data_IF_142686065041
#
_entry.id   IF_142686065041
#
_cell.length_a   1.000
_cell.length_b   1.000
_cell.length_c   1.000
_cell.angle_alpha   90.00
_cell.angle_beta   90.00
_cell.angle_gamma   90.00
#
_symmetry.space_group_name_H-M   'P 1'
#
loop_
_entity.id
_entity.type
_entity.pdbx_description
1 polymer ?
#
# COMPACT_ATOMS: atom_id res chain seq x y z
N UNK A 1 -12.80 3.21 -16.36
CA UNK A 1 -11.38 2.60 -16.40
C UNK A 1 -10.65 3.13 -14.65
N UNK A 2 -10.95 3.01 -13.45
CA UNK A 2 -10.38 3.17 -12.52
C UNK A 2 -8.92 3.70 -11.99
N UNK A 3 -8.16 4.29 -12.25
CA UNK A 3 -6.72 4.39 -12.06
C UNK A 3 -5.99 4.27 -10.59
N UNK A 4 -5.87 2.98 -9.81
CA UNK A 4 -5.52 3.17 -8.02
C UNK A 4 -4.48 3.52 -8.14
N UNK A 5 -3.67 3.79 -7.13
CA UNK A 5 -2.44 4.48 -6.66
C UNK A 5 -1.87 3.59 -5.42
N UNK A 6 -1.06 3.04 -5.31
CA UNK A 6 -0.11 1.92 -4.21
C UNK A 6 0.51 2.46 -3.69
N UNK A 7 1.29 2.61 -2.72
CA UNK A 7 2.77 2.82 -2.07
C UNK A 7 3.28 1.73 -1.99
N UNK A 8 4.59 1.36 -2.72
CA UNK A 8 5.08 -0.40 -2.34
C UNK A 8 6.34 -0.04 -1.74
N UNK A 9 7.21 -1.33 -1.13
CA UNK A 9 7.94 -1.36 -0.30
C UNK A 9 9.23 -1.43 -1.38
N UNK A 10 9.94 -0.81 -1.99
CA UNK A 10 10.62 -0.94 -3.24
C UNK A 10 12.34 -1.82 -2.15
N UNK A 11 12.49 -1.71 -1.04
CA UNK A 11 13.57 -2.09 -0.50
C UNK A 11 13.31 -2.31 1.04
N UNK A 12 13.68 -2.95 1.72
CA UNK A 12 13.95 -3.52 3.59
C UNK A 12 14.73 -2.48 4.20
N UNK A 13 13.50 -1.91 5.11
CA UNK A 13 14.42 -0.36 5.99
C UNK A 13 15.51 -0.95 6.88
N UNK A 14 16.45 -0.45 6.52
CA UNK A 14 17.65 -0.27 7.25
C UNK A 14 18.33 0.98 8.03
N UNK A 15 17.65 0.97 9.11
CA UNK A 15 17.63 2.48 10.53
C UNK A 15 16.24 2.88 10.00
N UNK A 16 16.16 4.22 10.04
CA UNK A 16 15.08 4.53 9.77
C UNK A 16 14.51 4.84 8.46
N UNK A 17 13.37 4.71 8.03
CA UNK A 17 12.87 4.65 6.57
C UNK A 17 13.44 5.60 5.94
N UNK A 18 13.67 5.76 4.32
CA UNK A 18 13.74 6.42 3.42
C UNK A 18 12.89 6.40 2.66
N UNK A 19 12.86 7.75 1.45
CA UNK A 19 11.95 8.28 0.71
C UNK A 19 12.14 7.07 -0.63
N UNK A 20 13.77 6.65 -0.64
CA UNK A 20 13.73 5.43 -1.59
C UNK A 20 13.69 4.04 -1.59
N UNK A 21 12.64 3.84 -0.45
CA UNK A 21 12.40 2.82 0.20
C UNK A 21 10.86 2.19 -0.29
N UNK A 22 10.21 3.64 -0.89
CA UNK A 22 8.72 3.41 -1.18
C UNK A 22 9.15 4.07 -2.60
N UNK A 23 7.89 3.14 -3.38
CA UNK A 23 7.85 3.36 -4.56
C UNK A 23 5.98 3.90 -5.14
N UNK A 24 5.73 4.32 -6.12
CA UNK A 24 4.38 4.89 -6.28
C UNK A 24 3.90 4.25 -7.66
N UNK A 25 2.86 3.26 -7.59
CA UNK A 25 2.59 1.99 -8.49
C UNK A 25 1.13 2.78 -8.73
N UNK A 26 0.98 3.08 -10.11
CA UNK A 26 -0.45 3.12 -10.50
C UNK A 26 -0.62 1.81 -11.87
N UNK A 27 -1.86 1.15 -11.03
CA UNK A 27 -2.68 0.64 -12.00
C UNK A 27 -3.94 0.80 -12.05
N UNK A 28 -4.69 0.19 -13.63
CA UNK A 28 -6.20 -0.16 -13.82
C UNK A 28 -6.49 -1.38 -13.41
N UNK A 29 -7.90 -0.78 -12.37
CA UNK A 29 -8.43 -2.01 -12.15
C UNK A 29 -9.73 -1.98 -13.03
N UNK A 30 -9.78 -2.98 -13.01
CA UNK A 30 -11.18 -4.08 -13.13
C UNK A 30 -12.94 -3.46 -12.76
N UNK A 31 -13.72 -3.61 -13.78
CA UNK A 31 -14.86 -3.02 -13.09
C UNK A 31 -15.65 -4.15 -12.48
N UNK A 32 -15.58 -4.67 -10.83
CA UNK A 32 -16.30 -4.86 -10.03
C UNK A 32 -17.40 -6.07 -10.52
N UNK A 33 -16.90 -7.72 -9.50
CA UNK A 33 -17.62 -8.49 -10.21
C UNK A 33 -18.96 -8.49 -9.74
N UNK A 34 -20.32 -9.53 -9.66
CA UNK A 34 -21.32 -9.66 -9.05
C UNK A 34 -21.26 -9.70 -7.22
N UNK A 35 -21.27 -9.13 -6.21
CA UNK A 35 -20.61 -9.02 -4.87
C UNK A 35 -19.36 -8.19 -4.63
N UNK A 36 -19.04 -7.92 -5.47
CA UNK A 36 -17.57 -7.30 -5.52
C UNK A 36 -18.38 -5.55 -4.74
N UNK A 37 -17.15 -4.60 -4.35
CA UNK A 37 -17.42 -3.15 -3.96
C UNK A 37 -16.17 -2.45 -4.90
N UNK A 38 -15.95 -1.51 -5.35
CA UNK A 38 -15.10 -0.46 -5.49
C UNK A 38 -15.22 0.54 -4.22
N UNK A 39 -14.00 0.68 -3.59
CA UNK A 39 -13.63 1.45 -2.28
C UNK A 39 -12.52 2.55 -2.69
N UNK A 40 -12.99 3.81 -2.77
CA UNK A 40 -12.08 5.48 -2.28
C UNK A 40 -11.63 5.60 -1.31
N UNK A 41 -10.48 5.31 -0.80
CA UNK A 41 -9.69 6.07 0.35
C UNK A 41 -9.93 7.48 0.54
N UNK A 42 -10.35 7.22 1.73
CA UNK A 42 -10.70 9.14 1.90
C UNK A 42 -9.54 9.04 2.60
N UNK A 43 -9.33 8.26 3.82
CA UNK A 43 -8.04 8.79 5.12
C UNK A 43 -7.35 7.11 4.58
N UNK A 44 -5.89 7.26 5.09
CA UNK A 44 -5.27 6.28 5.77
C UNK A 44 -4.24 6.27 6.53
N UNK A 45 -4.27 5.35 7.67
CA UNK A 45 -3.81 5.10 8.79
C UNK A 45 -2.09 4.96 8.91
N UNK A 46 -0.86 5.51 9.13
CA UNK A 46 0.33 5.03 9.57
C UNK A 46 0.85 5.15 10.96
N UNK A 47 1.16 4.00 11.03
CA UNK A 47 1.23 2.97 12.45
C UNK A 47 2.79 2.35 12.89
N UNK A 48 3.36 2.69 13.71
CA UNK A 48 4.60 2.34 14.35
C UNK A 48 4.66 0.90 13.85
N UNK A 49 3.94 -0.10 14.42
CA UNK A 49 4.00 -1.31 13.95
C UNK A 49 4.67 -1.87 12.27
N UNK A 50 4.08 -0.84 10.87
CA UNK A 50 4.33 -0.42 9.71
C UNK A 50 5.78 -1.17 9.88
N UNK A 51 6.77 -0.49 10.85
CA UNK A 51 8.71 -0.66 10.35
C UNK A 51 8.92 -1.87 10.76
N UNK A 52 8.69 -2.87 11.93
CA UNK A 52 9.20 -4.07 11.92
C UNK A 52 8.39 -5.08 10.96
N UNK A 53 7.17 -5.13 10.32
CA UNK A 53 6.88 -5.54 9.03
C UNK A 53 7.79 -5.57 8.30
N UNK A 54 8.39 -4.59 7.71
CA UNK A 54 9.18 -4.61 6.75
C UNK A 54 10.05 -5.86 6.23
N UNK A 55 10.53 -6.13 7.68
CA UNK A 55 11.51 -7.55 7.23
C UNK A 55 10.79 -8.82 8.05
N UNK A 56 9.66 -8.89 8.46
CA UNK A 56 8.75 -9.74 9.02
C UNK A 56 7.96 -10.50 8.62
N UNK A 57 7.09 -9.49 7.32
CA UNK A 57 5.99 -10.15 6.92
C UNK A 57 6.34 -9.74 5.43
N UNK A 58 6.92 -8.68 5.43
CA UNK A 58 6.70 -8.01 3.56
C UNK A 58 8.00 -8.90 2.71
N UNK A 59 7.78 -8.62 1.40
CA UNK A 59 9.13 -8.37 0.41
C UNK A 59 9.10 -7.70 -0.32
N UNK A 60 10.21 -6.92 -1.02
CA UNK A 60 10.31 -6.23 -2.20
C UNK A 60 9.57 -5.76 -3.10
N UNK A 61 8.21 -4.68 -3.54
CA UNK A 61 8.04 -4.82 -4.27
C UNK A 61 6.51 -4.76 -3.91
N UNK A 62 6.06 -5.49 -2.17
CA UNK A 62 4.97 -5.59 -1.98
C UNK A 62 4.42 -4.04 -1.49
N UNK A 63 3.11 -4.21 -1.54
CA UNK A 63 2.05 -2.73 -1.42
C UNK A 63 2.11 -2.54 0.30
N UNK A 64 2.16 -1.64 0.84
CA UNK A 64 2.59 -0.83 2.15
C UNK A 64 1.22 -1.36 2.80
N UNK A 65 1.79 -2.05 4.18
CA UNK A 65 0.58 -2.49 4.97
C UNK A 65 0.13 -1.24 5.59
N UNK A 66 -1.49 -1.84 5.72
CA UNK A 66 -2.18 -0.74 6.70
C UNK A 66 -3.43 -0.55 6.90
N UNK A 67 -4.37 0.14 6.90
CA UNK A 67 -5.67 0.50 6.92
C UNK A 67 -6.11 1.48 6.57
N UNK A 68 -7.87 1.63 5.58
CA UNK A 68 -8.23 2.58 5.21
C UNK A 68 -9.51 2.99 5.81
N UNK A 69 -10.04 4.35 5.51
CA UNK A 69 -11.14 4.39 5.69
C UNK A 69 -11.65 5.13 4.55
N UNK A 70 -12.57 4.19 3.40
CA UNK A 70 -12.71 4.20 2.34
C UNK A 70 -14.56 4.89 2.43
N UNK A 71 -15.04 5.53 1.10
CA UNK A 71 -16.64 5.42 0.54
C UNK A 71 -16.83 4.66 -0.41
#
# INVERSE_FOLDING_TARGET
MVKAKSWVMTQHFDGFPKKSDFGLKVEELPEPKDGEVLLEAVFLSVDPYMRPFSKTHMKEGDVMIGGQVAK
#
